data_IF_180987880921
#
_entry.id   IF_180987880921
#
_cell.length_a   1.000
_cell.length_b   1.000
_cell.length_c   1.000
_cell.angle_alpha   90.00
_cell.angle_beta   90.00
_cell.angle_gamma   90.00
#
_symmetry.space_group_name_H-M   'P 1'
#
loop_
_entity.id
_entity.type
_entity.pdbx_description
1 polymer ?
#
# COMPACT_ATOMS: atom_id res chain seq x y z
N UNK A 1 -15.45 -11.76 -2.03
CA UNK A 1 -14.09 -12.67 -0.88
C UNK A 1 -13.38 -13.33 -0.74
N UNK A 2 -14.02 -14.63 -1.17
CA UNK A 2 -13.27 -15.54 -1.07
C UNK A 2 -11.77 -15.73 -2.58
N UNK A 3 -12.43 -15.46 -3.51
CA UNK A 3 -11.67 -15.50 -4.79
C UNK A 3 -10.18 -14.51 -4.40
N UNK A 4 -10.46 -13.10 -4.06
CA UNK A 4 -9.23 -12.88 -3.56
C UNK A 4 -8.75 -13.70 -2.38
N UNK A 5 -9.00 -13.64 -1.53
CA UNK A 5 -7.89 -14.76 -0.58
C UNK A 5 -7.00 -15.22 -1.30
N UNK A 6 -7.83 -16.60 -2.14
CA UNK A 6 -7.13 -17.87 -3.02
C UNK A 6 -6.18 -17.01 -3.64
N UNK A 7 -5.88 -16.30 -4.54
CA UNK A 7 -4.97 -15.62 -5.54
C UNK A 7 -3.92 -15.14 -4.30
N UNK A 8 -4.08 -14.25 -3.54
CA UNK A 8 -3.47 -14.02 -2.08
C UNK A 8 -2.52 -14.90 -1.35
N UNK A 9 -3.01 -15.96 -1.34
CA UNK A 9 -2.55 -17.25 -0.94
C UNK A 9 -1.52 -17.99 -1.95
N UNK A 10 -1.52 -18.07 -3.15
CA UNK A 10 -0.82 -18.29 -4.08
C UNK A 10 0.14 -17.76 -4.07
N UNK A 11 0.20 -16.26 -4.55
CA UNK A 11 1.20 -15.30 -4.66
C UNK A 11 1.66 -15.06 -3.27
N UNK A 12 1.60 -15.00 -2.73
CA UNK A 12 2.37 -15.20 -1.11
C UNK A 12 2.90 -16.48 -0.80
N UNK A 13 3.32 -17.30 -1.28
CA UNK A 13 3.98 -18.89 -1.46
C UNK A 13 5.25 -18.30 -2.49
N UNK A 14 5.15 -17.37 -3.33
CA UNK A 14 6.37 -16.55 -3.58
C UNK A 14 7.29 -15.94 -2.54
N UNK A 15 8.92 -17.19 -2.58
CA UNK A 15 10.32 -16.53 -1.40
C UNK A 15 11.03 -16.45 -1.63
N UNK A 16 10.90 -15.90 -3.49
CA UNK A 16 12.09 -14.60 -3.88
C UNK A 16 11.77 -13.34 -3.82
N UNK A 17 12.75 -12.49 -3.13
CA UNK A 17 12.67 -11.27 -3.22
C UNK A 17 12.66 -10.85 -4.49
N UNK A 18 14.04 -11.06 -5.37
CA UNK A 18 14.54 -11.21 -6.60
C UNK A 18 13.58 -11.08 -7.27
N UNK A 19 11.98 -12.04 -7.95
CA UNK A 19 11.04 -12.10 -8.65
C UNK A 19 10.07 -11.26 -8.32
N UNK A 20 9.73 -10.91 -6.49
CA UNK A 20 8.71 -9.99 -6.47
C UNK A 20 9.23 -8.66 -6.73
N UNK A 21 10.44 -8.17 -6.65
CA UNK A 21 10.96 -6.43 -6.70
C UNK A 21 10.73 -6.25 -8.17
N UNK A 22 10.95 -6.66 -9.60
CA UNK A 22 10.68 -6.42 -10.56
C UNK A 22 9.09 -5.99 -10.77
N UNK A 23 8.06 -7.23 -10.34
CA UNK A 23 6.72 -7.28 -10.55
C UNK A 23 6.32 -6.21 -10.02
N UNK A 24 6.47 -5.80 -8.69
CA UNK A 24 6.34 -4.74 -7.85
C UNK A 24 6.64 -3.48 -8.13
N UNK A 25 7.72 -3.22 -8.75
CA UNK A 25 8.10 -1.90 -9.61
C UNK A 25 7.13 -1.64 -10.59
N UNK A 26 6.74 -2.65 -11.63
CA UNK A 26 6.11 -2.28 -12.06
C UNK A 26 4.92 -2.33 -12.49
N UNK A 27 4.20 -3.04 -11.13
CA UNK A 27 2.61 -2.81 -10.51
C UNK A 27 2.78 -1.15 -9.93
N UNK A 28 3.82 -0.83 -9.10
CA UNK A 28 3.85 0.93 -8.30
C UNK A 28 4.10 1.91 -9.43
N UNK A 29 4.45 1.48 -11.01
CA UNK A 29 4.90 2.59 -11.96
C UNK A 29 3.34 2.81 -12.33
N UNK A 30 2.41 1.10 -12.77
CA UNK A 30 1.31 1.18 -13.00
C UNK A 30 0.11 2.40 -12.36
N UNK A 31 0.30 1.86 -11.12
CA UNK A 31 -0.53 2.81 -10.19
C UNK A 31 0.06 4.26 -10.06
N UNK A 32 1.24 5.23 -10.26
CA UNK A 32 1.20 6.19 -10.68
C UNK A 32 0.84 6.69 -12.00
N UNK A 33 0.36 5.30 -13.23
CA UNK A 33 -0.18 6.32 -14.16
C UNK A 33 -1.64 6.27 -14.07
N UNK A 34 -2.03 5.18 -12.80
CA UNK A 34 -3.75 5.63 -12.53
C UNK A 34 -3.96 6.93 -11.69
N UNK A 35 -2.83 7.52 -11.06
CA UNK A 35 -2.71 8.49 -10.14
C UNK A 35 -3.17 9.56 -11.05
N UNK A 36 -2.12 9.26 -12.32
CA UNK A 36 -1.99 10.72 -13.30
C UNK A 36 -3.40 10.38 -13.39
N UNK A 37 -4.02 9.92 -14.05
CA UNK A 37 -5.29 9.35 -14.36
C UNK A 37 -6.71 10.28 -13.23
N UNK A 38 -6.73 9.80 -12.10
CA UNK A 38 -7.12 10.83 -11.52
C UNK A 38 -6.51 12.08 -11.40
N UNK A 39 -5.40 12.41 -11.13
CA UNK A 39 -5.26 14.01 -11.80
C UNK A 39 -6.60 14.71 -12.49
N UNK A 40 -6.23 14.26 -13.72
CA UNK A 40 -7.02 14.13 -14.92
C UNK A 40 -8.28 14.58 -14.55
N UNK A 41 -9.02 14.07 -13.83
CA UNK A 41 -10.70 14.16 -13.37
C UNK A 41 -10.60 15.47 -12.92
N UNK A 42 -9.74 15.07 -11.66
CA UNK A 42 -9.74 16.14 -10.33
C UNK A 42 -9.92 17.80 -11.24
N UNK A 43 -9.14 17.60 -11.97
CA UNK A 43 -8.70 19.12 -12.23
C UNK A 43 -9.21 19.59 -13.78
N UNK A 44 -9.89 18.90 -14.43
CA UNK A 44 -11.17 19.10 -15.88
C UNK A 44 -11.83 20.25 -15.36
N UNK A 45 -12.66 20.15 -14.39
CA UNK A 45 -13.75 20.53 -14.29
C UNK A 45 -13.89 21.22 -12.62
N UNK A 46 -13.21 21.66 -12.70
CA UNK A 46 -13.28 22.09 -10.70
C UNK A 46 -13.91 23.42 -10.61
N UNK A 47 -15.09 23.42 -9.40
CA UNK A 47 -16.41 23.85 -8.92
C UNK A 47 -15.74 25.73 -8.94
N UNK A 48 -16.18 26.73 -8.96
CA UNK A 48 -16.21 27.71 -8.19
C UNK A 48 -15.18 27.86 -6.69
N UNK A 49 -14.41 28.20 -5.77
CA UNK A 49 -13.74 27.64 -4.92
C UNK A 49 -14.47 28.32 -3.78
N UNK A 50 -15.72 29.19 -3.64
CA UNK A 50 -16.37 29.46 -2.47
C UNK A 50 -17.76 28.84 -3.10
N UNK A 51 -17.91 27.58 -3.30
CA UNK A 51 -18.81 26.36 -3.50
C UNK A 51 -18.86 25.17 -2.40
N UNK A 52 -17.90 25.25 -1.64
CA UNK A 52 -17.10 24.25 -1.11
C UNK A 52 -16.97 24.81 0.64
N UNK A 53 -17.52 24.23 1.61
CA UNK A 53 -16.68 24.74 2.98
C UNK A 53 -15.30 24.53 3.03
N UNK A 54 -14.87 25.14 3.62
CA UNK A 54 -13.35 25.53 3.89
C UNK A 54 -13.22 24.51 5.23
N UNK A 55 -14.04 24.50 5.97
CA UNK A 55 -13.37 23.68 7.42
C UNK A 55 -14.68 22.56 7.54
N UNK A 56 -13.96 21.63 7.55
CA UNK A 56 -15.04 20.76 7.76
C UNK A 56 -15.28 20.30 9.55
N UNK A 57 -16.72 19.40 9.98
CA UNK A 57 -17.00 19.40 10.94
C UNK A 57 -15.74 19.03 12.19
N UNK A 58 -15.67 19.38 13.05
CA UNK A 58 -14.66 18.78 14.42
C UNK A 58 -14.71 17.48 14.60
N UNK A 59 -16.23 16.86 14.21
CA UNK A 59 -16.71 15.38 14.95
C UNK A 59 -15.93 14.45 13.50
N UNK A 60 -15.59 14.95 12.82
CA UNK A 60 -14.42 14.03 11.71
C UNK A 60 -12.96 13.78 12.10
N UNK A 61 -12.49 14.64 12.79
CA UNK A 61 -11.32 14.66 13.20
C UNK A 61 -10.89 13.43 13.55
N UNK A 62 -11.52 12.90 14.45
CA UNK A 62 -10.89 11.57 14.75
C UNK A 62 -11.15 10.27 13.85
N UNK A 63 -11.78 10.40 12.74
CA UNK A 63 -11.94 9.55 11.31
C UNK A 63 -10.55 9.80 10.66
N UNK A 64 -10.81 10.81 10.57
CA UNK A 64 -9.48 11.72 9.61
C UNK A 64 -8.21 11.40 10.38
N UNK A 65 -7.78 11.68 11.29
CA UNK A 65 -6.91 11.03 12.52
C UNK A 65 -6.42 9.56 11.81
N UNK A 66 -7.39 8.78 12.02
CA UNK A 66 -7.19 7.09 11.89
C UNK A 66 -6.71 6.95 10.43
N UNK A 67 -6.94 7.41 9.34
CA UNK A 67 -6.98 7.30 8.16
C UNK A 67 -5.76 7.83 7.93
N UNK A 68 -5.14 8.90 8.52
CA UNK A 68 -4.24 9.34 8.24
C UNK A 68 -3.03 8.88 8.93
N UNK A 69 -3.56 7.92 10.21
CA UNK A 69 -2.15 7.13 10.89
C UNK A 69 -2.01 6.01 9.69
N UNK A 70 -3.36 5.24 9.97
CA UNK A 70 -3.27 4.00 9.06
C UNK A 70 -2.60 3.80 7.70
N UNK A 71 -2.55 5.40 7.05
CA UNK A 71 -1.88 5.20 5.57
C UNK A 71 -0.49 5.98 5.87
N UNK A 72 0.15 5.99 7.22
CA UNK A 72 1.73 6.51 7.31
C UNK A 72 2.00 5.42 8.30
N UNK A 73 1.53 3.99 8.23
CA UNK A 73 2.02 2.70 8.87
C UNK A 73 2.82 2.18 8.05
N UNK A 74 4.17 1.97 8.39
CA UNK A 74 4.82 0.49 7.69
C UNK A 74 6.01 0.22 8.05
N UNK A 75 6.17 0.18 9.74
CA UNK A 75 7.29 0.37 10.65
C UNK A 75 8.40 -1.61 10.21
N UNK A 76 7.60 -2.29 9.61
CA UNK A 76 8.13 -3.56 9.30
C UNK A 76 9.04 -3.32 7.81
N UNK A 77 7.94 -3.03 6.97
CA UNK A 77 9.26 -2.67 5.28
C UNK A 77 9.94 -2.22 5.47
N UNK A 78 10.25 -0.55 6.67
CA UNK A 78 11.42 0.11 6.88
C UNK A 78 12.61 -0.30 7.56
N UNK A 79 12.55 -1.25 8.34
CA UNK A 79 13.87 -1.79 9.07
C UNK A 79 14.10 -3.12 8.07
N UNK A 80 13.24 -3.62 6.85
CA UNK A 80 13.46 -4.36 5.89
C UNK A 80 14.30 -3.81 5.11
N UNK A 81 13.78 -2.70 4.79
CA UNK A 81 14.64 -1.82 3.81
C UNK A 81 15.97 -1.00 3.76
N UNK A 82 16.18 -0.73 5.04
CA UNK A 82 17.41 -0.35 5.59
C UNK A 82 18.26 -1.07 6.00
N UNK A 83 17.85 -2.90 5.82
CA UNK A 83 18.97 -3.81 6.38
C UNK A 83 19.73 -4.40 4.84
N UNK A 84 18.61 -3.70 3.98
CA UNK A 84 18.71 -3.79 2.49
C UNK A 84 19.37 -3.14 1.82
N UNK A 85 20.29 -2.29 2.21
CA UNK A 85 20.55 -1.22 1.64
C UNK A 85 22.05 -1.05 1.79
N UNK A 86 22.41 -0.47 0.47
CA UNK A 86 23.73 -0.23 0.37
C UNK A 86 24.92 0.47 1.78
N UNK A 87 24.21 1.94 1.85
CA UNK A 87 24.23 2.30 3.12
C UNK A 87 23.33 2.72 4.47
N UNK A 88 23.39 1.75 5.05
CA UNK A 88 21.93 1.79 5.78
C UNK A 88 22.01 3.34 6.92
N UNK A 89 23.34 3.86 7.09
CA UNK A 89 23.01 4.73 8.19
C UNK A 89 22.48 6.77 7.04
N UNK A 90 22.83 6.26 5.43
CA UNK A 90 21.38 6.85 5.12
C UNK A 90 20.59 6.85 5.45
N UNK A 91 19.72 6.28 5.65
CA UNK A 91 18.37 5.68 5.87
C UNK A 91 17.75 6.60 7.07
N UNK A 92 18.45 6.84 8.13
CA UNK A 92 17.24 7.42 9.21
C UNK A 92 17.72 8.80 9.63
N UNK A 93 18.87 9.13 8.63
CA UNK A 93 19.45 10.90 8.73
C UNK A 93 18.02 11.74 8.25
N UNK A 94 18.11 13.33 9.57
CA UNK A 94 16.98 14.28 9.52
C UNK A 94 16.80 14.63 7.45
N UNK A 95 17.75 14.25 6.95
CA UNK A 95 17.67 14.28 5.20
C UNK A 95 17.71 13.00 4.61
N UNK A 96 17.27 12.14 5.23
CA UNK A 96 17.43 10.93 4.99
C UNK A 96 16.90 10.23 4.28
N UNK A 97 16.76 9.03 3.01
CA UNK A 97 15.86 8.72 2.43
C UNK A 97 14.55 8.24 2.99
N UNK A 98 14.44 7.67 4.07
CA UNK A 98 13.00 8.04 4.48
C UNK A 98 12.12 9.28 4.69
N UNK A 99 13.03 10.01 5.50
CA UNK A 99 12.39 11.58 5.61
C UNK A 99 11.70 12.21 4.31
N UNK A 100 12.74 11.97 3.25
CA UNK A 100 12.64 12.67 2.32
C UNK A 100 10.93 11.79 1.21
N UNK A 101 11.16 10.20 1.28
CA UNK A 101 10.35 9.63 0.58
C UNK A 101 8.50 10.03 1.15
N UNK A 102 8.64 10.26 2.92
CA UNK A 102 7.57 10.31 2.94
C UNK A 102 7.38 11.65 3.19
N UNK A 103 8.25 12.74 2.81
CA UNK A 103 7.86 14.86 2.86
C UNK A 103 7.24 14.47 1.27
N UNK A 104 7.11 13.32 0.39
CA UNK A 104 6.72 13.04 -0.79
C UNK A 104 4.99 12.18 -0.85
N UNK A 105 5.26 11.49 0.03
CA UNK A 105 3.65 10.87 -0.04
C UNK A 105 2.77 11.79 0.78
N UNK A 106 3.47 12.45 1.75
CA UNK A 106 2.46 13.47 2.44
C UNK A 106 2.31 14.46 1.87
N UNK A 107 2.69 14.72 1.23
CA UNK A 107 2.71 16.15 0.27
C UNK A 107 1.32 15.34 -0.84
N UNK A 108 1.74 14.35 -1.94
CA UNK A 108 1.28 13.80 -2.57
C UNK A 108 -0.76 13.60 -2.17
N UNK A 109 -0.52 13.01 -0.79
CA UNK A 109 -2.04 12.99 -0.16
C UNK A 109 -2.50 13.94 0.34
N UNK A 110 -1.79 14.77 0.64
CA UNK A 110 -2.49 16.16 1.77
C UNK A 110 -3.13 16.66 0.28
N UNK A 111 -2.11 16.78 -0.98
CA UNK A 111 -2.82 17.62 -2.56
C UNK A 111 -4.20 16.75 -2.89
N UNK A 112 -4.29 15.63 -3.07
CA UNK A 112 -5.14 14.60 -3.88
C UNK A 112 -6.61 14.88 -2.72
N UNK A 113 -5.97 14.51 -1.32
CA UNK A 113 -6.93 15.17 -0.05
C UNK A 113 -8.19 16.01 -0.67
N UNK A 114 -7.03 17.04 -0.54
CA UNK A 114 -7.88 18.57 -0.89
C UNK A 114 -8.35 19.26 -2.57
N UNK A 115 -8.20 18.57 -3.05
CA UNK A 115 -8.32 18.90 -4.62
C UNK A 115 -9.47 17.56 -4.55
N UNK A 116 -9.69 16.42 -4.16
CA UNK A 116 -10.23 15.69 -4.20
C UNK A 116 -11.73 15.95 -3.72
N UNK A 117 -11.62 16.40 -2.23
CA UNK A 117 -12.60 17.33 -1.76
C UNK A 117 -13.17 18.49 -2.65
N UNK A 118 -12.37 18.92 -2.91
CA UNK A 118 -12.74 20.13 -3.47
C UNK A 118 -13.73 19.71 -5.22
N UNK A 119 -13.33 19.29 -5.81
CA UNK A 119 -14.06 18.57 -6.94
C UNK A 119 -15.03 18.14 -6.71
N UNK A 120 -15.36 16.95 -5.89
CA UNK A 120 -16.59 16.09 -5.71
C UNK A 120 -17.51 16.34 -4.23
N UNK A 121 -16.61 17.36 -3.55
CA UNK A 121 -17.70 18.09 -2.56
C UNK A 121 -18.05 16.50 -1.51
N UNK A 122 -19.31 16.57 -1.52
CA UNK A 122 -19.61 16.06 0.17
C UNK A 122 -20.21 14.30 -1.07
N UNK A 123 -20.36 14.60 -1.98
CA UNK A 123 -20.28 13.29 -3.23
C UNK A 123 -19.35 11.88 -3.10
N UNK A 124 -18.39 13.06 -2.56
CA UNK A 124 -16.79 12.34 -2.54
C UNK A 124 -16.91 10.28 -1.87
N UNK A 125 -16.42 9.71 -2.59
CA UNK A 125 -16.51 8.11 -1.95
C UNK A 125 -15.34 8.00 -0.93
N UNK A 126 -15.61 6.64 0.06
CA UNK A 126 -14.28 6.92 0.80
C UNK A 126 -12.98 6.52 0.35
N UNK A 127 -13.22 6.09 -1.10
CA UNK A 127 -12.19 5.78 -1.75
C UNK A 127 -12.08 6.06 -3.39
N UNK A 128 -11.80 7.65 -3.82
CA UNK A 128 -11.35 8.41 -4.52
C UNK A 128 -11.51 7.61 -6.05
N UNK A 129 -11.30 6.51 -6.05
CA UNK A 129 -11.25 5.53 -7.72
C UNK A 129 -12.66 5.54 -7.62
N UNK A 130 -13.36 5.36 -6.45
CA UNK A 130 -14.85 4.90 -6.68
C UNK A 130 -15.41 6.55 -6.94
N UNK A 131 -15.05 7.41 -6.61
CA UNK A 131 -15.70 8.96 -7.21
C UNK A 131 -15.41 9.24 -8.89
N UNK A 132 -14.76 8.35 -9.45
CA UNK A 132 -14.31 8.58 -11.15
C UNK A 132 -15.60 8.02 -11.77
N UNK A 133 -16.14 8.87 -12.93
CA UNK A 133 -16.99 8.11 -13.61
C UNK A 133 -17.30 7.14 -14.47
N UNK A 134 -18.37 6.66 -14.75
CA UNK A 134 -18.51 5.21 -15.25
C UNK A 134 -18.52 5.74 -16.91
N UNK A 135 -17.13 5.50 -17.03
CA UNK A 135 -16.45 5.65 -18.48
C UNK A 135 -15.10 4.97 -18.69
N UNK A 136 -14.61 4.36 -19.54
CA UNK A 136 -13.94 3.39 -20.00
C UNK A 136 -12.62 3.30 -19.58
N UNK A 137 -11.90 5.03 -19.35
CA UNK A 137 -10.46 5.40 -18.74
C UNK A 137 -11.03 5.33 -17.16
N UNK A 138 -11.87 5.78 -16.51
CA UNK A 138 -12.15 5.95 -15.26
C UNK A 138 -12.08 4.46 -14.96
N UNK A 139 -12.76 3.29 -15.29
CA UNK A 139 -13.33 2.04 -15.18
C UNK A 139 -11.19 1.12 -15.07
N UNK A 140 -10.72 1.62 -15.84
CA UNK A 140 -9.70 1.18 -16.03
C UNK A 140 -8.45 1.59 -15.34
N UNK A 141 -8.95 2.82 -14.15
CA UNK A 141 -8.09 3.05 -12.87
C UNK A 141 -8.24 1.94 -12.10
N UNK A 142 -9.53 1.96 -11.49
CA UNK A 142 -9.21 0.75 -10.87
C UNK A 142 -8.96 -0.89 -11.17
N UNK A 143 -9.38 -1.16 -12.63
CA UNK A 143 -9.07 -2.69 -12.92
C UNK A 143 -7.10 -2.43 -12.16
N UNK A 144 -6.13 -1.55 -12.83
CA UNK A 144 -5.22 -1.31 -12.77
C UNK A 144 -4.99 -0.90 -10.96
N UNK A 145 -5.34 -0.23 -10.52
CA UNK A 145 -4.95 -0.44 -8.44
C UNK A 145 -5.32 -1.84 -8.44
N UNK A 146 -6.56 -2.48 -8.37
CA UNK A 146 -7.31 -4.02 -7.62
C UNK A 146 -5.96 -4.71 -8.78
N UNK A 147 -5.11 -4.67 -9.69
CA UNK A 147 -4.00 -5.31 -10.46
C UNK A 147 -3.02 -4.96 -9.35
N UNK A 148 -2.94 -4.00 -9.11
CA UNK A 148 -1.26 -3.22 -8.52
C UNK A 148 -1.50 -4.18 -7.63
N UNK A 149 -2.76 -3.79 -6.53
CA UNK A 149 -2.67 -4.20 -4.68
C UNK A 149 -2.09 -5.66 -4.83
N UNK A 150 -2.72 -7.13 -5.41
CA UNK A 150 -2.85 -8.10 -5.78
C UNK A 150 -1.63 -8.53 -6.17
N UNK A 151 -0.62 -7.88 -7.14
CA UNK A 151 0.89 -8.22 -7.22
C UNK A 151 1.78 -7.46 -6.36
N UNK A 152 1.08 -6.67 -5.36
CA UNK A 152 2.44 -5.44 -4.51
C UNK A 152 2.29 -6.13 -3.01
N UNK A 153 1.01 -7.16 -3.00
CA UNK A 153 1.06 -7.66 -1.42
C UNK A 153 1.86 -8.64 -1.24
N UNK A 154 2.62 -9.61 -2.40
CA UNK A 154 3.67 -10.36 -1.72
C UNK A 154 4.72 -9.57 -0.91
N UNK A 155 5.16 -8.43 -1.65
CA UNK A 155 6.27 -8.07 -0.92
C UNK A 155 6.03 -7.24 -0.14
N UNK A 156 5.17 -6.60 0.63
CA UNK A 156 4.51 -6.38 2.17
C UNK A 156 4.34 -7.11 2.97
N UNK A 157 4.63 -8.64 2.57
CA UNK A 157 4.06 -9.82 3.44
C UNK A 157 5.54 -10.13 3.75
N UNK A 158 6.18 -10.27 2.59
CA UNK A 158 7.47 -10.91 3.07
C UNK A 158 8.63 -10.13 4.23
N UNK A 159 8.66 -8.93 4.62
CA UNK A 159 9.19 -8.49 6.18
C UNK A 159 8.52 -9.61 7.14
N UNK A 160 7.07 -9.13 7.20
CA UNK A 160 6.45 -9.63 8.39
C UNK A 160 6.68 -11.32 7.94
N UNK A 161 7.19 -11.70 7.47
CA UNK A 161 7.92 -13.33 7.14
C UNK A 161 8.86 -13.79 7.94
N UNK A 162 9.95 -12.57 7.01
CA UNK A 162 11.29 -12.85 7.00
C UNK A 162 11.37 -12.67 8.68
N UNK A 163 10.91 -11.64 9.30
CA UNK A 163 10.95 -11.53 11.10
C UNK A 163 10.22 -12.45 12.17
N UNK A 164 8.51 -12.52 11.76
CA UNK A 164 8.13 -13.82 12.36
C UNK A 164 8.68 -15.04 11.89
N UNK A 165 8.54 -15.58 10.76
CA UNK A 165 8.74 -16.72 10.93
C UNK A 165 10.71 -17.33 10.87
N UNK A 166 11.49 -16.44 9.99
CA UNK A 166 12.58 -16.73 10.05
C UNK A 166 13.70 -16.42 11.82
N UNK A 167 12.80 -15.03 12.20
CA UNK A 167 13.34 -14.73 13.62
C UNK A 167 12.88 -15.62 14.76
N UNK A 168 11.46 -15.90 15.06
CA UNK A 168 11.07 -16.09 16.06
C UNK A 168 10.23 -17.36 16.36
N UNK A 169 10.04 -17.96 14.83
CA UNK A 169 9.30 -19.27 15.09
C UNK A 169 10.10 -20.29 14.64
N UNK A 170 10.73 -20.35 13.28
CA UNK A 170 11.66 -21.28 13.32
C UNK A 170 12.77 -21.68 14.00
N UNK A 171 13.09 -21.27 14.38
CA UNK A 171 14.25 -21.23 15.81
C UNK A 171 13.77 -22.10 17.27
N UNK A 172 12.25 -22.06 17.40
CA UNK A 172 11.98 -23.28 18.13
C UNK A 172 10.92 -24.23 17.77
N UNK A 173 10.53 -24.51 16.57
CA UNK A 173 9.98 -25.64 16.53
C UNK A 173 10.83 -26.38 15.42
N UNK A 174 11.04 -25.98 14.59
CA UNK A 174 11.70 -26.98 13.49
C UNK A 174 13.30 -26.13 13.32
N UNK A 175 14.20 -27.51 13.34
CA UNK A 175 15.23 -27.63 12.78
C UNK A 175 15.62 -27.61 10.98
N UNK A 176 16.51 -25.89 10.40
CA UNK A 176 16.47 -26.08 9.17
C UNK A 176 16.45 -27.56 8.41
N UNK A 177 16.92 -28.61 8.56
CA UNK A 177 17.55 -29.91 7.91
C UNK A 177 15.89 -30.45 7.83
N UNK A 178 14.97 -30.33 9.06
CA UNK A 178 13.69 -31.14 8.80
C UNK A 178 12.99 -31.35 7.65
N UNK A 179 12.52 -32.19 6.84
CA UNK A 179 11.74 -32.48 5.98
C UNK A 179 10.26 -31.75 6.27
N UNK A 180 10.06 -31.24 7.13
CA UNK A 180 8.67 -30.89 7.39
C UNK A 180 8.83 -29.15 7.30
N UNK A 181 9.57 -28.80 7.37
CA UNK A 181 9.93 -27.22 7.51
C UNK A 181 9.47 -26.47 6.39
N UNK A 182 9.51 -26.62 5.04
CA UNK A 182 8.52 -25.96 4.05
C UNK A 182 7.17 -26.25 4.26
N UNK A 183 6.63 -27.42 4.33
CA UNK A 183 5.38 -27.33 4.91
C UNK A 183 4.84 -26.27 5.95
N UNK A 184 5.12 -26.19 7.33
CA UNK A 184 5.21 -25.72 8.25
C UNK A 184 5.16 -23.77 7.71
N UNK A 185 6.38 -24.04 6.84
CA UNK A 185 6.46 -21.90 6.72
C UNK A 185 5.63 -22.07 5.60
N UNK A 186 5.07 -23.16 4.48
CA UNK A 186 3.54 -22.81 3.85
C UNK A 186 2.53 -22.57 4.95
N UNK A 187 2.26 -23.23 5.70
CA UNK A 187 0.90 -23.39 6.38
C UNK A 187 0.65 -21.59 7.22
N UNK A 188 2.26 -21.58 8.43
CA UNK A 188 2.24 -20.01 8.54
C UNK A 188 2.44 -19.17 7.20
N UNK A 189 2.19 -18.96 6.33
CA UNK A 189 2.28 -18.37 5.10
C UNK A 189 0.84 -17.77 5.36
N UNK A 190 0.01 -19.20 4.56
CA UNK A 190 -1.37 -19.22 4.88
C UNK A 190 -2.20 -18.75 5.69
N UNK A 191 -1.86 -19.31 6.80
CA UNK A 191 -2.36 -18.55 8.11
C UNK A 191 -2.50 -16.95 8.55
N UNK A 192 -0.95 -16.64 8.10
CA UNK A 192 -0.88 -15.23 8.03
C UNK A 192 -1.85 -14.29 7.15
N UNK A 193 -1.94 -15.13 5.96
CA UNK A 193 -2.51 -14.53 4.84
C UNK A 193 -4.40 -14.31 5.30
N UNK A 194 -4.57 -15.68 5.68
CA UNK A 194 -6.02 -16.15 5.90
C UNK A 194 -6.51 -15.07 7.69
N UNK A 195 -5.33 -14.20 7.70
CA UNK A 195 -5.40 -13.48 9.26
C UNK A 195 -5.81 -12.02 8.93
N UNK A 196 -5.08 -11.56 8.24
CA UNK A 196 -5.05 -10.39 7.06
C UNK A 196 -6.35 -10.00 6.21
#
# INVERSE_FOLDING_TARGET
MAWVALVLLVLSQIRTLKVLAPVSLAANISMVVGQAIIWYYIFRDLPPIHSRPLVGPISGLPKFMGIVLFAMESLGVIIALENNMADPAAFTGPFGILNAGMAVVITLYAVLGFFGFYQYGDDVQDVITLSLPVDWTGQSVKVIYALAIVLTYPLQMWPVLEITWGKYVSGYLLQRDDRWYELWESLYRAALVLLT
#
